data_IF_339332830259
#
_entry.id   IF_339332830259
#
_cell.length_a   1.000
_cell.length_b   1.000
_cell.length_c   1.000
_cell.angle_alpha   90.00
_cell.angle_beta   90.00
_cell.angle_gamma   90.00
#
_symmetry.space_group_name_H-M   'P 1'
#
loop_
_entity.id
_entity.type
_entity.pdbx_description
1 polymer ?
#
# COMPACT_ATOMS: atom_id res chain seq x y z
N UNK A 1 11.86 44.57 4.21
CA UNK A 1 10.41 43.96 4.44
C UNK A 1 10.29 42.41 5.06
N UNK A 2 10.55 42.28 6.11
CA UNK A 2 10.18 40.62 6.66
C UNK A 2 9.10 40.54 6.33
N UNK A 3 9.60 39.22 5.71
CA UNK A 3 8.22 38.27 4.98
C UNK A 3 7.92 37.45 6.05
N UNK A 4 6.64 37.91 6.51
CA UNK A 4 5.95 36.91 7.31
C UNK A 4 5.63 35.73 7.15
N UNK A 5 6.50 34.66 6.64
CA UNK A 5 6.13 32.93 6.34
C UNK A 5 5.19 32.72 7.24
N UNK A 6 4.21 32.03 6.45
CA UNK A 6 3.29 31.27 7.43
C UNK A 6 4.12 30.22 8.01
N UNK A 7 4.04 30.03 9.37
CA UNK A 7 4.86 29.03 10.53
C UNK A 7 3.98 27.49 10.23
N UNK A 8 2.90 27.51 9.30
CA UNK A 8 1.75 26.33 9.16
C UNK A 8 2.13 25.51 7.96
N UNK A 9 2.83 24.33 8.20
CA UNK A 9 2.79 23.43 7.24
C UNK A 9 1.56 22.84 6.90
N UNK A 10 1.16 22.95 5.59
CA UNK A 10 -0.15 22.39 5.32
C UNK A 10 -0.45 21.69 4.50
N UNK A 11 1.09 21.41 4.06
CA UNK A 11 0.98 20.07 2.79
C UNK A 11 2.21 19.46 3.05
N UNK A 12 2.54 18.56 2.06
CA UNK A 12 3.40 17.81 2.22
C UNK A 12 3.86 16.69 3.24
N UNK A 13 5.17 16.41 3.05
CA UNK A 13 5.78 15.70 4.45
C UNK A 13 5.70 16.50 5.84
N UNK A 14 5.28 15.78 6.80
CA UNK A 14 5.79 16.60 8.30
C UNK A 14 7.12 16.50 8.77
N UNK A 15 8.25 16.98 8.93
CA UNK A 15 9.40 16.71 9.17
C UNK A 15 9.43 16.41 10.61
N UNK A 16 10.32 15.08 10.84
CA UNK A 16 10.72 14.59 11.97
C UNK A 16 10.48 15.89 13.74
N UNK A 17 10.91 17.14 13.60
CA UNK A 17 11.06 17.81 14.48
C UNK A 17 9.47 18.42 14.83
N UNK A 18 8.65 18.40 13.57
CA UNK A 18 7.29 18.65 13.83
C UNK A 18 6.09 17.96 13.72
N UNK A 19 6.78 16.78 14.06
CA UNK A 19 5.80 15.42 14.46
C UNK A 19 5.55 15.31 15.79
N UNK A 20 4.65 16.06 16.89
CA UNK A 20 4.74 16.21 18.09
C UNK A 20 3.83 15.60 18.44
N UNK A 21 4.13 15.11 19.82
CA UNK A 21 3.21 13.85 20.85
C UNK A 21 3.13 12.42 20.59
N UNK A 22 4.17 11.87 20.25
CA UNK A 22 3.77 10.73 19.15
C UNK A 22 5.53 10.00 19.42
N UNK A 23 6.59 10.37 20.04
CA UNK A 23 7.44 9.84 19.89
C UNK A 23 7.74 8.63 20.48
N UNK A 24 6.77 8.26 21.66
CA UNK A 24 6.43 6.62 22.01
C UNK A 24 5.96 5.88 21.46
N UNK A 25 5.01 6.77 20.91
CA UNK A 25 3.64 5.48 19.48
C UNK A 25 4.50 5.41 18.92
N UNK A 26 5.22 6.17 18.17
CA UNK A 26 6.39 6.10 16.64
C UNK A 26 7.23 4.75 17.51
N UNK A 27 8.39 4.86 18.03
CA UNK A 27 9.06 4.35 18.83
C UNK A 27 8.56 2.86 18.57
N UNK A 28 7.95 2.55 19.29
CA UNK A 28 7.17 1.15 19.61
C UNK A 28 6.21 0.92 18.41
N UNK A 29 6.03 1.21 17.57
CA UNK A 29 5.19 1.08 16.29
C UNK A 29 6.34 0.31 15.26
N UNK A 30 7.50 1.73 15.10
CA UNK A 30 8.65 0.84 14.61
C UNK A 30 9.07 -0.20 14.93
N UNK A 31 9.32 -0.53 16.50
CA UNK A 31 9.82 -1.78 16.91
C UNK A 31 9.10 -2.93 16.44
N UNK A 32 8.00 -3.03 16.29
CA UNK A 32 7.21 -3.72 16.46
C UNK A 32 7.03 -4.11 14.90
N UNK A 33 7.21 -3.54 13.86
CA UNK A 33 6.87 -3.72 12.36
C UNK A 33 9.25 -4.53 12.17
N UNK A 34 9.77 -4.01 12.70
CA UNK A 34 11.30 -4.72 12.59
C UNK A 34 11.35 -5.77 13.43
N UNK A 35 10.33 -6.20 14.21
CA UNK A 35 10.15 -7.37 15.04
C UNK A 35 9.56 -8.48 13.57
N UNK A 36 8.83 -7.93 12.95
CA UNK A 36 7.82 -8.86 11.83
C UNK A 36 6.63 -9.09 12.63
N UNK A 37 6.11 -8.19 13.34
CA UNK A 37 4.91 -8.36 14.27
C UNK A 37 3.88 -7.75 13.20
N UNK A 38 2.81 -8.68 13.37
CA UNK A 38 1.28 -7.64 12.70
C UNK A 38 0.78 -6.84 13.73
N UNK A 39 0.61 -5.74 12.89
CA UNK A 39 -0.10 -4.20 13.95
C UNK A 39 -1.33 -3.94 13.24
N UNK A 40 -2.64 -4.13 14.27
CA UNK A 40 -3.88 -3.25 14.00
C UNK A 40 -3.32 -1.79 14.68
N UNK A 41 -3.82 -0.66 14.37
CA UNK A 41 -3.84 0.87 14.95
C UNK A 41 -5.37 1.32 14.97
N UNK A 42 -5.53 1.28 16.24
CA UNK A 42 -7.60 1.89 16.62
C UNK A 42 -7.02 3.00 17.17
N UNK A 43 -8.11 3.76 16.88
CA UNK A 43 -8.34 5.35 17.24
C UNK A 43 -9.52 5.87 16.46
N UNK A 44 -10.20 7.35 16.96
CA UNK A 44 -11.14 7.55 16.39
C UNK A 44 -10.99 8.64 14.82
N UNK A 45 -11.85 8.67 13.90
CA UNK A 45 -11.68 9.57 12.89
C UNK A 45 -10.86 10.51 12.90
N UNK A 46 -9.71 11.12 12.05
CA UNK A 46 -8.92 12.25 12.01
C UNK A 46 -8.04 11.96 13.47
N UNK A 47 -7.61 11.39 14.01
CA UNK A 47 -6.72 11.00 14.92
C UNK A 47 -4.87 10.94 14.07
N UNK A 48 -4.71 11.31 13.15
CA UNK A 48 -3.31 11.11 12.49
C UNK A 48 -3.05 10.09 12.36
N UNK A 49 -4.07 8.50 12.27
CA UNK A 49 -2.99 7.71 12.15
C UNK A 49 -2.27 7.08 10.60
N UNK A 50 -2.87 7.83 9.36
CA UNK A 50 -2.19 7.68 8.42
C UNK A 50 -1.06 8.62 8.82
N UNK A 51 -0.99 9.82 8.92
CA UNK A 51 0.29 10.73 9.19
C UNK A 51 1.38 9.80 9.85
N UNK A 52 1.17 8.99 11.10
CA UNK A 52 1.97 8.08 12.29
C UNK A 52 2.30 7.15 10.81
N UNK A 53 1.46 6.44 10.67
CA UNK A 53 2.24 5.13 9.80
C UNK A 53 3.34 5.84 8.78
N UNK A 54 2.87 7.05 7.68
CA UNK A 54 4.16 7.60 7.07
C UNK A 54 5.38 8.34 7.91
N UNK A 55 5.36 8.59 9.07
CA UNK A 55 6.14 9.08 9.92
C UNK A 55 7.25 7.70 10.13
N UNK A 56 6.43 6.56 10.32
CA UNK A 56 7.15 5.68 10.66
C UNK A 56 8.09 5.08 9.50
N UNK A 57 7.36 5.20 8.34
CA UNK A 57 7.92 4.83 7.40
C UNK A 57 9.11 5.66 6.65
N UNK A 58 9.30 6.95 7.01
CA UNK A 58 10.61 7.41 7.10
C UNK A 58 11.80 7.06 7.48
N UNK A 59 10.90 6.61 8.65
CA UNK A 59 12.25 6.19 9.58
C UNK A 59 13.86 5.43 9.10
N UNK A 60 14.96 5.60 9.16
CA UNK A 60 16.39 4.93 9.07
C UNK A 60 15.96 3.36 8.94
N UNK A 61 15.46 2.56 10.19
CA UNK A 61 15.61 1.50 10.62
C UNK A 61 14.76 0.85 9.39
N UNK A 62 13.71 1.55 8.68
CA UNK A 62 12.72 0.77 7.71
C UNK A 62 13.32 0.76 6.21
N UNK A 63 14.36 1.90 6.11
CA UNK A 63 15.33 1.42 4.80
C UNK A 63 15.07 0.71 3.84
N UNK A 64 15.78 -0.63 4.23
CA UNK A 64 15.87 -1.69 3.74
C UNK A 64 14.51 -3.02 3.24
N UNK A 65 13.55 -1.96 3.53
CA UNK A 65 12.10 -2.60 3.52
C UNK A 65 11.08 -1.64 2.33
N UNK A 66 10.88 -2.99 1.86
CA UNK A 66 9.98 -2.52 0.53
C UNK A 66 8.44 -1.85 1.23
N UNK A 67 8.23 -0.72 0.80
CA UNK A 67 6.33 -0.36 2.27
C UNK A 67 5.97 -0.23 0.64
N UNK A 68 4.50 -0.83 0.92
CA UNK A 68 3.44 -0.44 -0.11
C UNK A 68 2.44 0.22 1.31
N UNK A 69 1.66 0.82 0.19
CA UNK A 69 0.77 1.47 1.27
C UNK A 69 -0.95 1.54 0.47
N UNK A 70 -1.72 1.05 1.20
CA UNK A 70 -2.48 0.64 -0.02
C UNK A 70 -4.16 0.84 0.99
N UNK A 71 -4.99 2.58 0.03
CA UNK A 71 -5.90 1.99 0.93
C UNK A 71 -7.14 1.57 0.10
N UNK A 72 -7.97 1.05 1.13
CA UNK A 72 -9.25 -0.04 0.98
C UNK A 72 -10.51 0.61 0.77
N UNK A 73 -10.93 1.74 1.72
CA UNK A 73 -11.94 2.59 2.27
C UNK A 73 -12.93 2.59 0.89
N UNK A 74 -12.50 2.50 -0.16
CA UNK A 74 -13.47 2.33 -1.27
C UNK A 74 -13.53 1.14 -1.86
N UNK A 75 -13.09 0.03 -1.96
CA UNK A 75 -12.88 -1.07 -2.04
C UNK A 75 -14.53 -1.76 -2.01
N UNK A 76 -15.56 -2.28 -2.92
CA UNK A 76 -16.46 -3.21 -2.86
C UNK A 76 -16.49 -4.36 -2.90
N UNK A 77 -15.43 -5.27 -3.00
CA UNK A 77 -15.16 -6.15 -3.10
C UNK A 77 -13.99 -6.83 -3.44
N UNK A 78 -13.83 -8.24 -3.31
CA UNK A 78 -11.79 -9.21 -3.24
C UNK A 78 -11.72 -8.67 -4.59
N UNK A 79 -12.54 -8.65 -5.47
CA UNK A 79 -12.18 -8.45 -7.12
C UNK A 79 -11.39 -7.37 -6.99
N UNK A 80 -11.70 -6.16 -6.68
CA UNK A 80 -11.15 -4.44 -6.60
C UNK A 80 -10.20 -4.29 -5.50
N UNK A 81 -10.10 -4.68 -4.35
CA UNK A 81 -9.02 -5.18 -3.36
C UNK A 81 -7.53 -6.13 -3.69
N UNK A 82 -8.14 -7.04 -4.64
CA UNK A 82 -7.09 -8.04 -5.28
C UNK A 82 -6.28 -6.88 -6.57
N UNK A 83 -7.23 -6.23 -7.24
CA UNK A 83 -6.83 -5.35 -8.34
C UNK A 83 -5.73 -4.01 -8.09
N UNK A 84 -6.29 -3.35 -6.94
CA UNK A 84 -5.38 -2.52 -5.93
C UNK A 84 -4.31 -2.49 -5.26
N UNK A 85 -4.14 -4.01 -4.73
CA UNK A 85 -3.17 -4.44 -4.38
C UNK A 85 -1.69 -5.23 -5.13
N UNK A 86 -2.56 -5.66 -6.32
CA UNK A 86 -1.37 -6.26 -7.70
C UNK A 86 -1.00 -4.78 -8.13
N UNK A 87 -1.80 -3.98 -8.43
CA UNK A 87 -1.48 -2.09 -8.86
C UNK A 87 -0.53 -1.13 -7.99
N UNK A 88 -0.55 -1.25 -7.25
CA UNK A 88 0.40 -0.72 -5.94
C UNK A 88 1.41 -1.73 -6.09
N UNK A 89 1.94 -2.82 -5.67
CA UNK A 89 2.90 -3.67 -5.83
C UNK A 89 3.62 -3.63 -6.98
N UNK A 90 2.93 -3.74 -7.85
CA UNK A 90 3.71 -3.26 -9.62
C UNK A 90 4.46 -2.15 -9.46
N UNK A 91 3.59 -1.11 -9.42
CA UNK A 91 4.00 0.28 -9.62
C UNK A 91 5.09 0.57 -8.66
N UNK A 92 5.09 0.04 -7.69
CA UNK A 92 6.61 0.76 -6.88
C UNK A 92 7.80 -0.15 -7.13
N UNK A 93 7.66 -1.62 -7.15
CA UNK A 93 8.33 -2.33 -7.69
C UNK A 93 9.02 -1.64 -9.31
N UNK A 94 8.33 -1.87 -10.30
CA UNK A 94 8.65 -1.05 -11.31
C UNK A 94 9.36 -0.41 -11.37
N UNK A 95 9.25 1.43 -10.31
CA UNK A 95 9.84 2.16 -10.20
C UNK A 95 11.15 2.14 -9.59
N UNK A 96 11.27 0.67 -9.15
CA UNK A 96 12.22 0.85 -7.76
C UNK A 96 13.90 -0.27 -8.35
N UNK A 97 13.10 -1.60 -8.90
CA UNK A 97 13.89 -2.56 -9.68
C UNK A 97 13.59 -4.14 -10.84
N UNK A 98 13.69 -3.80 -11.88
CA UNK A 98 14.03 -4.64 -13.03
C UNK A 98 13.65 -6.27 -12.63
N UNK A 99 14.70 -6.19 -11.47
CA UNK A 99 14.86 -7.91 -11.36
C UNK A 99 13.29 -8.06 -10.44
N UNK A 100 12.91 -7.49 -9.05
CA UNK A 100 11.75 -7.74 -8.43
C UNK A 100 10.24 -8.14 -9.66
N UNK A 101 10.67 -6.75 -10.38
CA UNK A 101 9.42 -6.67 -11.42
C UNK A 101 9.16 -8.25 -12.18
N UNK A 102 10.53 -8.36 -12.47
CA UNK A 102 10.61 -9.55 -13.52
C UNK A 102 9.85 -11.45 -12.86
N UNK A 103 10.57 -11.26 -11.02
CA UNK A 103 10.29 -11.84 -10.18
C UNK A 103 8.36 -11.61 -9.94
N UNK A 104 8.12 -10.73 -9.64
CA UNK A 104 7.01 -10.52 -9.55
C UNK A 104 6.05 -11.37 -10.60
N UNK A 105 6.53 -10.45 -12.16
CA UNK A 105 5.49 -11.10 -13.42
C UNK A 105 5.29 -12.40 -13.56
N UNK A 106 6.62 -13.13 -13.36
CA UNK A 106 6.78 -14.65 -12.89
C UNK A 106 5.88 -15.18 -11.70
N UNK A 107 5.61 -14.80 -10.72
CA UNK A 107 4.86 -15.28 -9.83
C UNK A 107 3.35 -15.04 -10.09
N UNK A 108 3.36 -13.80 -10.73
CA UNK A 108 1.90 -13.63 -10.87
C UNK A 108 1.70 -14.54 -12.68
N UNK A 109 2.56 -14.60 -13.03
CA UNK A 109 2.00 -15.47 -14.14
C UNK A 109 1.67 -17.25 -14.16
N UNK A 110 2.53 -17.68 -12.84
CA UNK A 110 2.52 -18.99 -12.33
C UNK A 110 0.69 -18.70 -11.32
N UNK A 111 0.57 -17.78 -10.55
CA UNK A 111 -0.36 -18.15 -10.39
C UNK A 111 -1.98 -18.10 -11.21
N UNK A 112 -1.91 -17.24 -12.03
CA UNK A 112 -3.17 -16.70 -12.89
C UNK A 112 -2.58 -17.51 -14.25
N UNK A 113 -3.06 -18.62 -14.83
CA UNK A 113 -3.67 -18.86 -16.31
C UNK A 113 -4.21 -17.46 -16.75
N UNK A 114 -5.21 -16.89 -16.01
CA UNK A 114 -6.28 -15.73 -16.55
C UNK A 114 -5.64 -14.11 -16.48
N UNK A 115 -4.84 -14.10 -15.95
CA UNK A 115 -4.35 -12.11 -15.97
C UNK A 115 -4.05 -12.12 -17.04
N UNK A 116 -4.51 -11.16 -18.22
CA UNK A 116 -3.82 -10.84 -19.26
C UNK A 116 -2.42 -9.95 -19.13
N UNK A 117 -1.60 -10.01 -20.31
CA UNK A 117 -0.38 -9.53 -20.57
C UNK A 117 -0.53 -9.03 -21.65
N UNK A 118 0.02 -7.65 -21.50
CA UNK A 118 0.20 -6.56 -23.06
C UNK A 118 1.01 -7.46 -23.41
N UNK A 119 0.26 -7.64 -25.20
CA UNK A 119 1.46 -8.47 -25.98
C UNK A 119 2.45 -7.98 -26.48
N UNK A 120 2.68 -6.89 -26.74
CA UNK A 120 3.91 -5.89 -26.94
C UNK A 120 4.86 -5.40 -25.70
N UNK A 121 4.57 -5.34 -24.56
CA UNK A 121 5.15 -4.84 -23.45
C UNK A 121 5.60 -6.19 -22.39
N UNK A 122 4.42 -6.79 -22.79
CA UNK A 122 4.66 -8.16 -21.61
C UNK A 122 4.66 -7.75 -19.93
N UNK A 123 4.18 -6.74 -19.59
CA UNK A 123 3.58 -6.36 -18.45
C UNK A 123 2.11 -6.46 -18.64
N UNK A 124 1.95 -7.11 -16.84
CA UNK A 124 0.60 -7.48 -16.48
C UNK A 124 -0.60 -6.31 -17.02
N UNK A 125 -1.74 -6.47 -17.92
CA UNK A 125 -2.52 -5.54 -18.61
C UNK A 125 -3.13 -5.48 -16.98
N UNK A 126 -3.19 -4.46 -16.52
CA UNK A 126 -3.86 -4.06 -15.54
C UNK A 126 -5.30 -3.75 -15.71
N UNK A 127 -6.41 -4.37 -16.98
CA UNK A 127 -7.59 -3.66 -17.17
C UNK A 127 -8.66 -3.73 -15.99
N UNK A 128 -9.72 -2.45 -15.62
CA UNK A 128 -10.98 -3.02 -14.90
C UNK A 128 -12.22 -3.91 -15.69
N UNK A 129 -12.05 -3.30 -17.00
CA UNK A 129 -12.62 -4.00 -17.97
C UNK A 129 -12.31 -5.82 -18.85
N UNK A 130 -12.61 -6.52 -19.20
CA UNK A 130 -12.38 -7.45 -19.40
C UNK A 130 -12.26 -8.67 -18.12
N UNK A 131 -13.74 -9.14 -17.95
CA UNK A 131 -14.63 -9.59 -18.46
C UNK A 131 -15.87 -11.04 -18.29
N UNK A 132 -17.04 -11.08 -17.73
CA UNK A 132 -17.88 -11.66 -17.11
C UNK A 132 -17.36 -13.62 -16.87
N UNK A 133 -17.52 -14.11 -15.61
CA UNK A 133 -17.80 -14.92 -15.50
C UNK A 133 -19.30 -15.23 -15.22
N UNK A 134 -20.31 -15.08 -16.01
CA UNK A 134 -21.65 -15.76 -15.74
C UNK A 134 -21.37 -16.64 -14.68
N UNK A 135 -22.52 -16.55 -13.68
CA UNK A 135 -22.81 -17.06 -12.50
C UNK A 135 -21.63 -16.95 -11.08
N UNK A 136 -22.14 -16.42 -9.92
CA UNK A 136 -21.77 -17.21 -8.39
C UNK A 136 -22.82 -18.12 -8.60
N UNK A 137 -22.42 -19.03 -8.52
CA UNK A 137 -22.85 -20.53 -8.19
C UNK A 137 -23.41 -20.18 -7.08
N UNK A 138 -24.60 -20.14 -6.32
CA UNK A 138 -24.90 -19.96 -5.05
C UNK A 138 -24.48 -21.44 -4.29
N UNK A 139 -23.86 -21.22 -3.02
CA UNK A 139 -23.61 -22.36 -2.27
C UNK A 139 -23.71 -21.73 -0.84
N UNK A 140 -24.42 -21.41 -0.39
CA UNK A 140 -25.41 -21.46 1.38
C UNK A 140 -26.37 -22.23 0.97
N UNK A 141 -25.78 -23.34 0.85
CA UNK A 141 -26.61 -24.98 1.04
C UNK A 141 -25.78 -25.85 2.44
N UNK A 142 -25.75 -25.55 3.42
CA UNK A 142 -25.73 -26.54 4.53
C UNK A 142 -24.16 -26.34 5.03
N UNK A 143 -23.94 -25.59 6.45
CA UNK A 143 -23.93 -26.50 7.47
C UNK A 143 -24.54 -25.04 8.63
#
# INVERSE_FOLDING_TARGET
>A
MDTTENPFIVSGSIDPEYFCDRRDESARLIKSLTNGNNVVLMSPRRMGKTGLIQFCYSSSKLSGYHKFFIDILHTTGLKELTYLLGKEVFNRLASSDRRMVSLLIRTLKSISGKLGFDPVSGLPAFSLELGDIDRPEYTLEEI
#
